data_IF_069636524889
#
_entry.id   IF_069636524889
#
_cell.length_a   1.000
_cell.length_b   1.000
_cell.length_c   1.000
_cell.angle_alpha   90.00
_cell.angle_beta   90.00
_cell.angle_gamma   90.00
#
_symmetry.space_group_name_H-M   'P 1'
#
loop_
_entity.id
_entity.type
_entity.pdbx_description
1 polymer ?
#
# COMPACT_ATOMS: atom_id res chain seq x y z
N UNK A 1 40.33 14.50 26.95
CA UNK A 1 39.06 14.95 26.77
C UNK A 1 38.37 14.98 25.52
N UNK A 2 37.82 13.89 24.97
CA UNK A 2 37.06 14.13 23.67
C UNK A 2 36.14 12.88 23.68
N UNK A 3 34.87 13.29 24.21
CA UNK A 3 33.41 13.19 23.96
C UNK A 3 32.63 13.71 23.10
N UNK A 4 32.03 13.29 21.99
CA UNK A 4 31.06 13.76 21.53
C UNK A 4 31.41 13.67 20.04
N UNK A 5 31.19 12.58 19.13
CA UNK A 5 31.59 12.59 17.64
C UNK A 5 30.36 11.50 17.61
N UNK A 6 29.89 10.89 18.49
CA UNK A 6 29.07 9.23 18.27
C UNK A 6 27.88 9.36 17.95
N UNK A 7 27.08 11.04 17.69
CA UNK A 7 25.54 10.59 17.30
C UNK A 7 25.58 11.28 16.13
N UNK A 8 26.31 11.75 15.20
CA UNK A 8 26.50 12.08 13.86
C UNK A 8 26.43 11.01 13.02
N UNK A 9 27.54 9.78 13.49
CA UNK A 9 27.55 8.67 12.81
C UNK A 9 26.63 7.74 12.77
N UNK A 10 25.96 7.59 13.92
CA UNK A 10 24.58 6.38 13.76
C UNK A 10 23.02 7.30 12.86
N UNK A 11 23.35 7.93 13.45
CA UNK A 11 21.94 8.78 12.59
C UNK A 11 22.06 8.68 11.00
N UNK A 12 23.86 8.86 10.46
CA UNK A 12 23.94 8.60 9.30
C UNK A 12 23.93 7.48 8.61
N UNK A 13 24.09 6.28 9.53
CA UNK A 13 24.58 4.66 9.23
C UNK A 13 22.77 4.30 9.19
N UNK A 14 22.09 4.97 9.83
CA UNK A 14 20.31 4.45 10.20
C UNK A 14 19.74 4.82 8.63
N UNK A 15 20.05 5.99 8.29
CA UNK A 15 19.31 6.82 6.98
C UNK A 15 19.99 5.96 5.76
N UNK A 16 21.24 5.70 5.36
CA UNK A 16 22.03 4.85 4.76
C UNK A 16 21.16 3.39 4.48
N UNK A 17 20.90 2.38 5.83
CA UNK A 17 20.41 1.76 6.23
C UNK A 17 19.02 1.40 5.45
N UNK A 18 18.30 2.64 5.74
CA UNK A 18 16.85 2.75 5.68
C UNK A 18 16.70 2.65 3.84
N UNK A 19 17.63 3.72 3.18
CA UNK A 19 17.34 3.94 2.00
C UNK A 19 18.06 2.86 0.97
N UNK A 20 18.93 2.14 1.27
CA UNK A 20 19.19 0.95 0.62
C UNK A 20 18.66 -0.56 0.78
N UNK A 21 17.68 -0.13 2.06
CA UNK A 21 16.30 -1.66 2.12
C UNK A 21 15.39 -0.78 1.23
N UNK A 22 14.84 0.36 0.82
CA UNK A 22 14.10 0.57 0.05
C UNK A 22 14.54 0.52 -1.41
N UNK A 23 15.81 0.79 -1.46
CA UNK A 23 16.11 0.40 -3.09
C UNK A 23 16.68 -0.99 -3.16
N UNK A 24 16.60 -2.04 -2.71
CA UNK A 24 16.03 -3.67 -2.84
C UNK A 24 15.05 -3.91 -2.98
N UNK A 25 13.75 -3.57 -2.11
CA UNK A 25 12.80 -3.50 -2.30
C UNK A 25 12.07 -3.09 -3.45
N UNK A 26 12.15 -1.80 -4.15
CA UNK A 26 11.92 -1.24 -5.47
C UNK A 26 12.35 -2.05 -6.58
N UNK A 27 13.83 -2.61 -6.46
CA UNK A 27 14.20 -3.32 -7.39
C UNK A 27 13.86 -4.47 -7.42
N UNK A 28 12.95 -5.08 -6.57
CA UNK A 28 12.37 -6.62 -6.53
C UNK A 28 10.64 -5.91 -6.86
N UNK A 29 10.66 -5.46 -6.75
CA UNK A 29 9.02 -5.16 -7.37
C UNK A 29 9.06 -4.99 -8.62
N UNK A 30 10.06 -3.66 -9.45
CA UNK A 30 10.42 -4.20 -10.95
C UNK A 30 10.56 -5.73 -11.78
N UNK A 31 11.55 -6.38 -10.99
CA UNK A 31 11.83 -7.60 -10.97
C UNK A 31 10.59 -8.54 -11.49
N UNK A 32 9.21 -8.24 -9.92
CA UNK A 32 8.36 -9.10 -10.19
C UNK A 32 7.00 -8.60 -11.46
N UNK A 33 7.31 -7.40 -11.14
CA UNK A 33 6.63 -6.89 -12.86
C UNK A 33 7.23 -7.33 -13.88
N UNK A 34 8.12 -7.57 -14.29
CA UNK A 34 9.04 -7.79 -15.62
C UNK A 34 8.87 -9.18 -15.83
N UNK A 35 9.45 -10.09 -14.81
CA UNK A 35 9.45 -11.52 -14.89
C UNK A 35 8.54 -12.21 -14.13
N UNK A 36 7.52 -12.08 -13.29
CA UNK A 36 7.09 -12.56 -12.14
C UNK A 36 8.04 -13.32 -11.23
N UNK A 37 7.33 -13.89 -9.93
CA UNK A 37 8.57 -14.44 -9.14
C UNK A 37 8.68 -16.18 -9.64
N UNK A 38 8.57 -16.72 -10.63
CA UNK A 38 8.95 -17.36 -11.11
C UNK A 38 10.41 -17.36 -11.79
N UNK A 39 10.41 -15.88 -12.43
CA UNK A 39 12.00 -15.54 -12.79
C UNK A 39 12.46 -14.93 -12.05
N UNK A 40 11.95 -14.61 -10.69
CA UNK A 40 12.67 -13.42 -10.33
C UNK A 40 13.80 -14.40 -9.39
N UNK A 41 15.14 -13.68 -9.50
CA UNK A 41 16.74 -14.38 -9.14
C UNK A 41 17.39 -13.23 -7.91
N UNK A 42 17.44 -14.23 -7.03
CA UNK A 42 18.55 -13.21 -5.79
C UNK A 42 19.72 -12.76 -6.42
N UNK A 43 20.53 -13.22 -6.84
CA UNK A 43 21.83 -12.77 -7.72
C UNK A 43 21.04 -11.66 -8.20
N UNK A 44 20.35 -11.65 -9.16
CA UNK A 44 20.13 -10.82 -10.09
C UNK A 44 19.25 -9.25 -9.53
N UNK A 45 18.91 -9.72 -8.21
CA UNK A 45 18.31 -8.34 -7.28
C UNK A 45 19.73 -7.94 -6.71
N UNK A 46 20.38 -8.67 -6.32
CA UNK A 46 21.56 -8.09 -5.63
C UNK A 46 22.30 -7.21 -6.29
N UNK A 47 22.40 -7.85 -7.79
CA UNK A 47 23.13 -7.48 -8.71
C UNK A 47 22.60 -5.39 -9.13
N UNK A 48 21.64 -5.76 -9.55
CA UNK A 48 20.30 -4.17 -9.27
C UNK A 48 20.57 -3.17 -8.67
N UNK A 49 20.60 -3.88 -7.27
CA UNK A 49 20.57 -3.00 -6.20
C UNK A 49 21.59 -2.84 -5.54
N UNK A 50 22.79 -3.33 -6.00
CA UNK A 50 24.52 -2.84 -6.09
C UNK A 50 24.27 -3.39 -4.85
N UNK A 51 24.37 -4.98 -3.91
CA UNK A 51 24.70 -5.57 -2.80
C UNK A 51 24.91 -6.82 -2.95
N UNK A 52 25.94 -6.95 -2.26
CA UNK A 52 26.21 -8.49 -1.79
C UNK A 52 25.27 -9.55 -1.48
N UNK A 53 25.41 -10.67 -1.88
CA UNK A 53 24.09 -11.35 -1.44
C UNK A 53 24.26 -11.50 0.34
N UNK A 54 25.08 -11.81 0.69
CA UNK A 54 25.14 -11.72 2.64
C UNK A 54 24.32 -10.77 2.97
N UNK A 55 24.87 -9.21 2.40
CA UNK A 55 23.64 -8.19 3.13
C UNK A 55 22.05 -8.48 2.94
N UNK A 56 22.13 -8.90 1.42
CA UNK A 56 20.21 -9.33 1.28
C UNK A 56 19.93 -10.29 2.47
N UNK A 57 20.66 -11.34 2.44
CA UNK A 57 20.17 -12.50 3.71
C UNK A 57 20.15 -11.82 4.92
N UNK A 58 21.46 -11.43 5.52
CA UNK A 58 20.98 -10.62 6.41
C UNK A 58 20.43 -9.50 6.80
N UNK A 59 20.10 -8.50 5.64
CA UNK A 59 18.60 -7.81 6.09
C UNK A 59 16.89 -8.26 6.09
N UNK A 60 17.11 -9.22 5.27
CA UNK A 60 15.91 -10.23 5.18
C UNK A 60 15.30 -11.47 5.24
N UNK A 61 16.59 -12.19 5.82
CA UNK A 61 16.69 -13.79 6.07
C UNK A 61 16.42 -14.38 4.80
N UNK A 62 15.79 -14.13 4.09
CA UNK A 62 15.03 -15.27 2.70
C UNK A 62 14.79 -14.38 1.38
N UNK A 63 14.50 -15.18 1.01
CA UNK A 63 13.91 -14.49 -0.40
C UNK A 63 12.25 -14.38 -0.61
N UNK A 64 11.83 -14.92 0.07
CA UNK A 64 10.04 -14.94 -0.02
C UNK A 64 10.15 -13.81 1.14
N UNK A 65 10.58 -13.61 2.28
CA UNK A 65 10.46 -12.78 2.94
C UNK A 65 10.65 -11.25 2.33
N UNK A 66 11.96 -10.96 1.55
CA UNK A 66 11.85 -9.65 0.29
C UNK A 66 10.80 -9.66 -0.43
N UNK A 67 9.79 -10.37 -0.77
CA UNK A 67 8.66 -10.40 -1.77
C UNK A 67 8.22 -9.92 -1.08
N UNK A 68 7.71 -10.46 -0.07
CA UNK A 68 6.37 -10.11 0.89
C UNK A 68 6.60 -8.81 1.63
N UNK A 69 7.63 -8.33 1.50
CA UNK A 69 8.24 -7.15 1.96
C UNK A 69 8.14 -6.04 1.27
N UNK A 70 8.29 -6.06 -0.04
CA UNK A 70 8.29 -5.69 -1.36
C UNK A 70 6.83 -5.48 -1.75
N UNK A 71 6.03 -5.97 -1.79
CA UNK A 71 4.67 -6.09 -2.03
C UNK A 71 4.17 -5.36 -0.80
N UNK A 72 3.73 -5.49 0.64
CA UNK A 72 3.60 -4.99 1.54
C UNK A 72 3.68 -3.07 1.70
N UNK A 73 5.91 -2.85 1.22
CA UNK A 73 5.56 -1.78 1.41
C UNK A 73 5.04 -0.66 -0.09
N UNK A 74 5.04 -1.38 -1.27
CA UNK A 74 4.10 -0.88 -2.09
C UNK A 74 2.93 -0.25 -1.77
N UNK A 75 2.00 -0.98 -1.06
CA UNK A 75 0.56 -0.65 -0.94
C UNK A 75 0.93 0.42 0.37
N UNK A 76 1.99 0.26 1.59
CA UNK A 76 2.06 1.60 1.90
C UNK A 76 2.16 2.76 1.62
N UNK A 77 3.08 2.45 0.63
CA UNK A 77 3.58 3.78 0.24
C UNK A 77 2.59 4.18 -1.11
N UNK A 78 1.38 3.34 -1.10
CA UNK A 78 0.45 3.88 -2.39
C UNK A 78 -0.56 4.40 -1.13
N UNK A 79 -0.97 3.40 -0.09
CA UNK A 79 -2.11 4.32 0.51
C UNK A 79 -1.58 5.91 1.58
N UNK A 80 -0.76 5.72 1.59
CA UNK A 80 -0.03 7.18 2.39
C UNK A 80 0.06 8.22 1.22
N UNK A 81 -0.31 7.57 -0.38
CA UNK A 81 0.05 8.93 -1.11
C UNK A 81 -1.76 9.20 -1.63
N UNK A 82 -2.38 7.81 -1.17
CA UNK A 82 -3.94 8.03 -2.04
C UNK A 82 -4.50 8.59 -1.57
N UNK A 83 -4.27 9.77 -0.16
CA UNK A 83 -5.29 10.23 0.73
C UNK A 83 -6.69 10.47 0.46
N UNK A 84 -7.13 9.45 1.40
CA UNK A 84 -8.78 9.66 1.11
C UNK A 84 -9.16 10.61 1.75
N UNK A 85 -10.64 10.97 0.95
CA UNK A 85 -11.34 12.12 1.28
C UNK A 85 -12.76 11.73 2.46
N UNK A 86 -12.73 10.44 2.42
CA UNK A 86 -13.61 9.71 3.20
C UNK A 86 -12.96 9.08 4.07
N UNK A 87 -13.78 9.01 5.27
CA UNK A 87 -12.90 7.95 6.73
C UNK A 87 -12.82 6.86 6.22
N UNK A 88 -11.86 6.54 6.46
CA UNK A 88 -11.82 4.91 5.97
C UNK A 88 -12.61 3.50 6.99
N UNK A 89 -13.42 4.09 7.78
CA UNK A 89 -14.47 3.34 8.38
C UNK A 89 -15.09 3.49 8.01
N UNK A 90 -15.74 4.48 6.63
CA UNK A 90 -17.34 4.43 6.59
C UNK A 90 -17.27 3.66 5.03
N UNK A 91 -18.63 3.81 4.92
CA UNK A 91 -18.89 3.05 3.54
C UNK A 91 -18.39 3.39 2.40
N UNK A 92 -18.53 4.98 2.00
CA UNK A 92 -17.40 5.82 1.24
C UNK A 92 -16.30 5.92 1.04
N UNK A 93 -15.54 5.50 2.39
CA UNK A 93 -14.31 5.81 1.86
C UNK A 93 -13.62 4.50 1.77
N UNK A 94 -14.24 3.54 1.65
CA UNK A 94 -13.93 1.72 1.61
C UNK A 94 -14.09 2.25 0.02
N UNK A 95 -15.53 2.21 -0.84
CA UNK A 95 -15.52 2.65 -1.99
C UNK A 95 -14.54 3.45 -2.99
N UNK A 96 -14.09 3.97 -2.21
CA UNK A 96 -12.89 5.68 -2.82
C UNK A 96 -11.75 4.80 -2.92
N UNK A 97 -11.57 4.22 -1.39
CA UNK A 97 -10.22 3.15 -1.84
C UNK A 97 -10.16 2.26 -2.99
N UNK A 98 -11.28 1.03 -3.01
CA UNK A 98 -11.47 0.54 -3.96
C UNK A 98 -11.08 0.85 -5.16
N UNK A 99 -11.94 1.96 -5.59
CA UNK A 99 -11.67 2.24 -6.91
C UNK A 99 -10.47 3.08 -6.97
N UNK A 100 -9.37 3.86 -5.96
CA UNK A 100 -8.23 4.08 -6.29
C UNK A 100 -7.13 2.59 -6.50
N UNK A 101 -7.51 1.51 -5.52
CA UNK A 101 -6.58 0.79 -5.98
C UNK A 101 -6.75 0.19 -6.81
N UNK A 102 -7.74 -0.24 -7.38
CA UNK A 102 -8.28 -1.14 -8.75
C UNK A 102 -8.11 -0.52 -9.74
N UNK A 103 -8.15 1.20 -9.89
CA UNK A 103 -7.95 1.91 -10.99
C UNK A 103 -6.31 2.31 -11.47
N UNK A 104 -5.57 1.69 -9.59
CA UNK A 104 -4.07 1.60 -10.06
C UNK A 104 -3.82 0.07 -10.27
N UNK A 105 -4.00 -0.62 -10.00
CA UNK A 105 -3.93 -2.15 -10.75
C UNK A 105 -4.43 -2.11 -12.66
N UNK A 106 -5.00 -1.76 -12.94
CA UNK A 106 -5.04 -1.31 -14.41
C UNK A 106 -3.80 -0.72 -15.26
N UNK A 107 -3.13 0.08 -14.47
CA UNK A 107 -1.93 0.47 -14.62
C UNK A 107 -0.49 0.06 -14.54
N UNK A 108 -0.71 -0.99 -13.47
CA UNK A 108 0.65 -1.76 -13.13
C UNK A 108 0.04 -3.74 -13.62
N UNK A 109 -1.11 -3.29 -14.57
CA UNK A 109 -1.43 -5.07 -14.71
C UNK A 109 -0.43 -6.08 -14.80
N UNK A 110 0.85 -5.81 -15.35
CA UNK A 110 1.78 -7.62 -15.23
C UNK A 110 2.14 -7.58 -13.77
N UNK A 111 2.61 -6.33 -13.06
CA UNK A 111 2.63 -6.35 -11.23
C UNK A 111 1.34 -7.18 -10.92
N UNK A 112 0.46 -6.55 -11.01
CA UNK A 112 -0.71 -7.01 -10.22
C UNK A 112 -1.21 -8.76 -10.86
N UNK A 113 -0.86 -9.23 -11.97
CA UNK A 113 -1.12 -10.36 -12.47
C UNK A 113 -0.01 -11.45 -12.03
N UNK A 114 1.28 -10.57 -11.82
CA UNK A 114 2.51 -11.57 -11.03
C UNK A 114 1.88 -11.94 -9.34
N UNK A 115 1.51 -11.36 -9.06
CA UNK A 115 1.03 -11.17 -7.58
C UNK A 115 -0.14 -12.32 -7.17
N UNK A 116 -1.22 -12.19 -8.67
CA UNK A 116 -1.81 -12.96 -8.58
C UNK A 116 -1.89 -14.28 -8.78
N UNK A 117 -1.03 -14.78 -9.87
CA UNK A 117 -0.83 -16.00 -9.92
C UNK A 117 0.00 -16.20 -8.75
N UNK A 118 0.71 -15.86 -7.79
CA UNK A 118 1.44 -16.37 -6.56
C UNK A 118 0.20 -16.51 -5.90
N UNK A 119 -0.26 -15.53 -5.64
CA UNK A 119 -1.90 -16.15 -4.37
C UNK A 119 -2.29 -17.53 -4.87
N UNK A 120 -2.35 -17.64 -6.23
CA UNK A 120 -3.08 -18.76 -6.26
C UNK A 120 -2.81 -19.82 -6.56
N UNK A 121 -1.14 -20.15 -6.77
CA UNK A 121 -0.10 -20.95 -6.97
C UNK A 121 -0.17 -21.97 -5.78
N UNK A 122 -0.42 -23.40 -5.77
CA UNK A 122 -0.11 -23.93 -4.46
C UNK A 122 1.11 -24.58 -3.79
N UNK A 123 1.94 -24.13 -5.08
CA UNK A 123 3.31 -24.34 -4.46
C UNK A 123 3.91 -22.56 -3.91
N UNK A 124 3.47 -21.87 -3.81
CA UNK A 124 3.96 -20.63 -3.12
C UNK A 124 3.97 -20.57 -1.61
N UNK A 125 5.30 -20.11 -1.19
CA UNK A 125 5.51 -20.49 0.18
C UNK A 125 4.12 -19.30 1.46
N UNK A 126 3.66 -20.41 1.73
CA UNK A 126 2.33 -19.51 2.77
C UNK A 126 2.51 -18.07 3.10
N UNK A 127 4.19 -17.58 3.71
CA UNK A 127 4.65 -16.27 4.48
C UNK A 127 4.36 -15.29 3.01
N UNK A 128 4.16 -15.76 1.84
CA UNK A 128 4.24 -14.76 0.86
C UNK A 128 2.62 -14.40 0.66
N UNK A 129 2.00 -15.62 0.37
CA UNK A 129 0.40 -15.36 0.22
C UNK A 129 -0.36 -14.63 1.33
N UNK A 130 0.33 -15.04 2.91
CA UNK A 130 -0.25 -14.89 3.89
C UNK A 130 0.28 -13.02 3.53
N UNK A 131 1.36 -12.79 3.53
CA UNK A 131 1.55 -10.78 3.04
C UNK A 131 0.84 -10.67 1.51
N UNK A 132 0.62 -11.13 0.61
CA UNK A 132 -0.74 -10.39 -0.52
C UNK A 132 -1.90 -10.18 0.68
N UNK A 133 -2.23 -11.38 1.74
CA UNK A 133 -3.69 -11.29 1.71
C UNK A 133 -3.79 -9.85 3.19
N UNK A 134 -2.81 -9.63 3.55
CA UNK A 134 -2.70 -9.02 4.57
C UNK A 134 -2.68 -7.79 4.38
N UNK A 135 -2.40 -6.98 2.83
CA UNK A 135 -2.43 -5.65 2.25
C UNK A 135 -4.03 -5.92 1.97
N UNK A 136 -4.68 -6.62 1.81
CA UNK A 136 -5.78 -6.65 1.13
C UNK A 136 -7.04 -6.19 2.57
N UNK A 137 -6.61 -7.09 3.29
CA UNK A 137 -7.42 -7.10 5.02
C UNK A 137 -7.40 -6.18 5.49
N UNK A 138 -5.93 -5.39 5.44
CA UNK A 138 -5.82 -3.94 6.41
C UNK A 138 -6.40 -2.88 5.69
N UNK A 139 -6.55 -2.64 4.27
CA UNK A 139 -8.22 -1.81 3.87
C UNK A 139 -9.13 -2.35 4.10
N UNK A 140 -9.69 -3.01 4.41
CA UNK A 140 -10.77 -3.71 4.68
C UNK A 140 -11.40 -3.27 5.96
N UNK A 141 -10.53 -3.79 7.01
CA UNK A 141 -10.53 -3.43 8.68
C UNK A 141 -11.12 -2.20 9.29
N UNK A 142 -11.04 -1.06 8.90
CA UNK A 142 -11.54 0.16 9.19
C UNK A 142 -13.23 -0.17 9.18
N UNK A 143 -13.40 -0.08 8.28
CA UNK A 143 -15.47 -0.24 8.19
C UNK A 143 -15.62 -2.00 8.91
N UNK A 144 -14.97 -2.60 8.60
CA UNK A 144 -15.51 -4.20 9.35
C UNK A 144 -15.87 -3.89 11.20
N UNK A 145 -14.37 -3.36 11.04
CA UNK A 145 -14.52 -2.94 12.92
C UNK A 145 -15.82 -2.12 13.08
N UNK A 146 -15.76 -1.22 12.64
CA UNK A 146 -16.89 0.26 12.68
C UNK A 146 -17.97 -0.74 12.51
N UNK A 147 -18.62 -1.65 11.44
CA UNK A 147 -19.79 -2.50 11.25
C UNK A 147 -20.16 -3.33 12.46
N UNK A 148 -18.96 -3.86 13.37
CA UNK A 148 -19.18 -4.60 14.56
C UNK A 148 -19.74 -4.16 15.64
N UNK A 149 -18.48 -3.04 15.87
CA UNK A 149 -18.96 -1.34 16.73
C UNK A 149 -20.46 -1.19 16.94
N UNK A 150 -20.79 -0.46 15.91
CA UNK A 150 -21.70 -0.30 15.61
C UNK A 150 -23.26 -1.19 15.59
N UNK A 151 -22.70 -2.65 15.68
CA UNK A 151 -23.86 -3.71 15.76
C UNK A 151 -24.65 -3.69 14.78
N UNK A 152 -24.04 -3.30 13.40
CA UNK A 152 -24.31 -3.06 12.32
C UNK A 152 -24.37 -4.74 11.45
N UNK A 153 -23.51 -5.23 11.94
CA UNK A 153 -23.43 -7.15 11.22
C UNK A 153 -24.64 -7.66 11.28
N UNK A 154 -24.98 -8.98 10.53
CA UNK A 154 -26.08 -9.81 11.00
C UNK A 154 -25.39 -10.75 11.62
N UNK A 155 -26.52 -11.20 12.68
CA UNK A 155 -25.64 -12.40 13.86
C UNK A 155 -25.27 -13.61 13.06
N UNK A 156 -24.09 -13.71 13.66
CA UNK A 156 -23.18 -14.64 13.04
C UNK A 156 -22.21 -14.56 12.38
N UNK A 157 -22.22 -12.99 11.99
CA UNK A 157 -21.05 -12.49 11.05
C UNK A 157 -20.28 -11.56 12.37
N UNK A 158 -19.18 -11.89 11.81
CA UNK A 158 -17.65 -10.79 12.63
C UNK A 158 -17.26 -9.57 11.96
N UNK A 159 -16.30 -8.75 12.26
CA UNK A 159 -15.37 -8.29 11.54
C UNK A 159 -14.88 -9.08 10.95
N UNK A 160 -14.00 -9.71 11.45
CA UNK A 160 -12.86 -11.19 10.47
C UNK A 160 -13.67 -11.54 9.26
N UNK A 161 -14.83 -12.22 9.84
CA UNK A 161 -15.39 -12.78 8.62
C UNK A 161 -15.56 -12.34 7.30
N UNK A 162 -16.52 -10.80 7.98
CA UNK A 162 -16.39 -10.34 6.89
C UNK A 162 -15.36 -9.78 6.08
N UNK A 163 -14.14 -9.15 6.83
CA UNK A 163 -12.62 -9.29 6.15
C UNK A 163 -12.67 -10.25 5.46
N UNK A 164 -12.46 -11.17 6.14
CA UNK A 164 -11.90 -12.72 5.21
C UNK A 164 -13.36 -12.90 3.68
N UNK A 165 -14.02 -12.70 3.63
CA UNK A 165 -15.43 -12.87 2.94
C UNK A 165 -14.78 -11.22 1.64
N UNK A 166 -14.59 -10.43 1.86
CA UNK A 166 -14.40 -9.70 0.84
C UNK A 166 -13.35 -9.69 0.61
N UNK A 167 -12.11 -9.76 1.26
CA UNK A 167 -10.91 -10.02 0.53
C UNK A 167 -10.97 -11.50 -0.67
N UNK A 168 -11.68 -12.61 0.01
CA UNK A 168 -11.81 -13.46 -1.29
C UNK A 168 -12.26 -13.33 -2.32
N UNK A 169 -13.83 -12.52 -2.02
CA UNK A 169 -14.42 -11.78 -3.36
C UNK A 169 -14.03 -10.79 -4.46
N UNK A 170 -13.17 -10.34 -4.10
CA UNK A 170 -12.02 -9.20 -4.49
C UNK A 170 -10.83 -9.75 -5.25
N UNK A 171 -10.89 -10.68 -4.86
CA UNK A 171 -8.98 -11.83 -5.73
C UNK A 171 -9.83 -12.53 -6.00
N UNK A 172 -11.16 -13.36 -6.22
CA UNK A 172 -11.81 -14.00 -7.26
C UNK A 172 -11.84 -12.95 -8.85
N UNK A 173 -12.67 -11.58 -8.52
CA UNK A 173 -13.01 -11.22 -9.33
C UNK A 173 -11.52 -10.53 -10.16
N UNK A 174 -10.22 -10.39 -9.51
CA UNK A 174 -9.04 -10.10 -9.83
C UNK A 174 -8.36 -10.94 -10.73
N UNK A 175 -8.80 -12.42 -10.08
CA UNK A 175 -7.87 -13.32 -11.15
C UNK A 175 -8.97 -13.40 -12.40
N UNK A 176 -9.68 -13.40 -12.63
CA UNK A 176 -11.10 -12.90 -13.59
C UNK A 176 -10.30 -12.31 -14.83
N UNK A 177 -9.74 -10.79 -13.78
CA UNK A 177 -9.74 -9.81 -14.72
C UNK A 177 -8.00 -10.29 -15.30
N UNK A 178 -7.00 -10.80 -14.40
CA UNK A 178 -6.12 -11.56 -14.59
C UNK A 178 -5.90 -12.14 -16.07
N UNK A 179 -6.76 -13.33 -15.73
CA UNK A 179 -6.83 -14.17 -17.11
C UNK A 179 -7.84 -13.48 -18.26
N UNK A 180 -8.29 -12.61 -18.61
CA UNK A 180 -8.78 -12.03 -19.34
C UNK A 180 -10.24 -12.46 -19.37
N UNK A 181 -10.60 -12.58 -18.65
CA UNK A 181 -12.10 -13.10 -18.45
C UNK A 181 -12.84 -11.94 -17.96
N UNK A 182 -12.27 -10.92 -17.52
CA UNK A 182 -12.80 -9.71 -17.07
C UNK A 182 -12.18 -8.36 -18.01
N UNK A 183 -13.03 -7.84 -18.68
CA UNK A 183 -12.55 -6.24 -19.54
C UNK A 183 -11.47 -5.26 -18.28
N UNK A 184 -11.19 -4.54 -18.73
CA UNK A 184 -10.43 -3.49 -18.23
C UNK A 184 -11.19 -2.22 -17.66
N UNK A 185 -12.15 -2.27 -18.64
CA UNK A 185 -13.38 -0.86 -18.22
C UNK A 185 -14.49 -1.62 -17.04
N UNK A 186 -14.58 -2.71 -17.12
CA UNK A 186 -15.12 -3.34 -15.88
C UNK A 186 -14.48 -3.38 -14.54
N UNK A 187 -13.20 -4.00 -14.72
CA UNK A 187 -12.91 -4.57 -13.41
C UNK A 187 -13.38 -3.44 -12.12
N UNK A 188 -13.60 -1.94 -12.21
CA UNK A 188 -13.40 -1.35 -10.94
C UNK A 188 -14.65 -1.10 -10.72
N UNK A 189 -15.76 -1.60 -11.58
CA UNK A 189 -17.12 -1.52 -11.41
C UNK A 189 -17.71 -2.99 -10.86
N UNK A 190 -16.83 -4.17 -11.17
CA UNK A 190 -17.12 -5.48 -10.46
C UNK A 190 -16.99 -5.41 -9.37
N UNK A 191 -15.82 -5.05 -8.87
CA UNK A 191 -15.00 -5.07 -7.43
C UNK A 191 -15.93 -4.36 -6.70
N UNK A 192 -16.20 -2.91 -7.29
CA UNK A 192 -17.11 -2.55 -6.19
C UNK A 192 -18.46 -3.01 -5.99
N UNK A 193 -19.34 -3.63 -7.25
CA UNK A 193 -20.12 -4.59 -6.98
C UNK A 193 -20.59 -5.89 -6.09
N UNK A 194 -19.26 -6.51 -6.38
CA UNK A 194 -19.35 -7.62 -5.43
C UNK A 194 -19.18 -6.95 -3.59
N UNK A 195 -18.27 -5.76 -3.53
CA UNK A 195 -18.38 -5.16 -2.11
C UNK A 195 -19.79 -4.84 -1.72
N UNK A 196 -20.61 -4.07 -2.27
CA UNK A 196 -21.61 -3.36 -2.31
C UNK A 196 -22.49 -4.66 -1.99
N UNK A 197 -23.02 -5.83 -2.94
CA UNK A 197 -23.48 -7.19 -2.48
C UNK A 197 -22.98 -7.71 -1.10
N UNK A 198 -21.77 -7.85 -0.66
CA UNK A 198 -21.57 -8.19 0.24
C UNK A 198 -21.82 -7.54 1.65
N UNK A 199 -21.97 -6.51 1.53
CA UNK A 199 -22.14 -5.08 2.48
C UNK A 199 -23.83 -5.45 2.50
N UNK A 200 -24.43 -5.60 1.47
CA UNK A 200 -26.13 -5.65 1.79
C UNK A 200 -26.51 -6.95 2.21
N UNK A 201 -25.39 -7.92 2.18
CA UNK A 201 -25.80 -9.62 2.33
C UNK A 201 -25.47 -9.86 3.74
N UNK A 202 -24.59 -9.11 4.53
CA UNK A 202 -24.17 -8.77 5.78
C UNK A 202 -24.50 -7.93 6.84
N UNK A 203 -25.10 -7.04 6.29
CA UNK A 203 -25.17 -6.03 7.73
C UNK A 203 -26.79 -5.51 7.04
N UNK A 204 -27.27 -4.88 8.49
CA UNK A 204 -28.53 -4.21 8.39
C UNK A 204 -28.35 -2.76 8.78
N UNK A 205 -29.49 -2.12 8.88
CA UNK A 205 -29.86 -1.02 9.66
C UNK A 205 -29.10 0.62 8.48
N UNK A 206 -28.35 1.25 8.71
CA UNK A 206 -28.29 2.66 7.58
C UNK A 206 -27.23 2.59 6.93
N UNK A 207 -25.96 1.33 7.08
CA UNK A 207 -24.98 1.18 6.16
C UNK A 207 -25.54 -0.04 5.11
N UNK A 208 -26.68 -0.74 5.42
CA UNK A 208 -26.80 -1.77 4.24
C UNK A 208 -27.94 -0.49 3.47
N UNK A 209 -28.67 0.06 4.02
CA UNK A 209 -29.71 1.31 3.50
C UNK A 209 -28.76 1.79 2.39
N UNK A 210 -27.66 2.48 2.56
CA UNK A 210 -26.62 3.15 1.68
C UNK A 210 -25.81 2.00 0.88
N UNK A 211 -25.49 0.84 1.06
CA UNK A 211 -25.12 -0.04 0.02
C UNK A 211 -26.00 -0.26 -0.88
N UNK A 212 -27.39 -0.59 -0.89
CA UNK A 212 -28.60 -0.69 -1.87
C UNK A 212 -28.60 0.59 -2.58
N UNK A 213 -28.20 1.66 -1.85
CA UNK A 213 -28.55 2.98 -2.76
C UNK A 213 -27.18 3.28 -3.76
N UNK A 214 -26.27 3.01 -3.39
CA UNK A 214 -24.78 2.67 -4.25
C UNK A 214 -24.73 1.66 -5.11
N UNK A 215 -25.29 0.44 -4.87
CA UNK A 215 -25.58 -0.55 -5.89
C UNK A 215 -26.48 -0.43 -7.22
N UNK A 216 -27.53 0.24 -6.20
CA UNK A 216 -28.62 0.83 -7.79
C UNK A 216 -28.17 1.39 -8.29
N UNK A 217 -27.04 2.87 -8.06
CA UNK A 217 -26.88 3.92 -8.69
C UNK A 217 -25.34 3.50 -9.51
N UNK A 218 -24.56 2.21 -9.23
CA UNK A 218 -23.59 1.82 -9.99
C UNK A 218 -24.30 0.65 -11.10
N UNK A 219 -25.35 -0.06 -10.81
CA UNK A 219 -25.70 -0.86 -11.68
C UNK A 219 -26.62 -0.03 -12.78
N UNK A 220 -27.25 1.23 -12.78
CA UNK A 220 -27.90 1.48 -13.22
C UNK A 220 -26.87 3.08 -14.16
N UNK A 221 -26.22 2.79 -13.74
CA UNK A 221 -24.83 4.02 -14.35
C UNK A 221 -25.06 5.15 -13.88
N UNK A 222 -25.66 5.78 -13.06
CA UNK A 222 -26.16 6.84 -12.13
C UNK A 222 -24.98 7.89 -12.46
N UNK A 223 -25.59 9.45 -12.44
CA UNK A 223 -24.55 10.17 -12.28
C UNK A 223 -23.55 10.77 -10.96
N UNK A 224 -24.38 10.25 -9.83
CA UNK A 224 -23.61 10.02 -8.59
C UNK A 224 -22.61 8.77 -8.38
N UNK A 225 -22.66 7.81 -9.39
CA UNK A 225 -21.17 6.48 -9.36
C UNK A 225 -20.78 7.39 -10.28
N UNK A 226 -20.93 7.94 -11.45
CA UNK A 226 -19.92 8.71 -12.12
C UNK A 226 -18.80 9.82 -11.49
N UNK A 227 -20.16 10.52 -10.72
CA UNK A 227 -19.28 11.45 -9.38
C UNK A 227 -18.34 10.45 -8.55
N UNK A 228 -18.47 10.02 -8.20
CA UNK A 228 -17.63 8.88 -6.83
C UNK A 228 -16.52 7.96 -7.39
N UNK A 229 -16.77 7.74 -8.62
CA UNK A 229 -15.84 7.38 -9.65
C UNK A 229 -14.87 8.45 -10.03
N UNK A 230 -15.19 9.89 -10.76
CA UNK A 230 -14.64 10.58 -10.82
C UNK A 230 -13.34 11.34 -9.69
N UNK A 231 -14.19 11.33 -8.43
CA UNK A 231 -13.48 12.09 -7.33
C UNK A 231 -12.78 11.23 -6.90
N UNK A 232 -12.66 9.54 -6.52
CA UNK A 232 -11.57 8.78 -6.81
C UNK A 232 -10.13 8.91 -7.50
N UNK A 233 -10.73 8.82 -8.51
CA UNK A 233 -9.62 8.67 -9.65
C UNK A 233 -8.72 9.96 -10.21
N UNK A 234 -9.19 10.99 -9.08
CA UNK A 234 -8.05 12.56 -9.03
C UNK A 234 -7.13 12.14 -8.04
N UNK A 235 -5.71 12.22 -8.23
CA UNK A 235 -4.79 12.37 -7.28
C UNK A 235 -4.37 10.42 -7.08
N UNK A 236 -4.51 10.08 -7.95
CA UNK A 236 -3.96 8.44 -8.69
C UNK A 236 -2.69 8.40 -8.76
N UNK A 237 -2.07 7.76 -8.23
CA UNK A 237 -0.29 7.82 -8.34
C UNK A 237 0.12 7.08 -9.57
N UNK A 238 0.29 7.74 -10.29
CA UNK A 238 0.93 7.09 -11.67
C UNK A 238 2.13 6.15 -12.06
N UNK A 239 3.07 6.22 -10.92
CA UNK A 239 4.24 5.16 -11.13
C UNK A 239 4.77 4.17 -10.03
N UNK A 240 5.00 3.40 -10.51
CA UNK A 240 5.83 2.52 -9.34
C UNK A 240 6.59 2.82 -8.46
N UNK A 241 7.55 4.05 -9.24
CA UNK A 241 8.55 4.81 -8.16
C UNK A 241 7.85 5.49 -6.94
N UNK A 242 8.78 5.44 -5.50
CA UNK A 242 8.13 6.25 -4.51
C UNK A 242 8.04 7.53 -5.30
N UNK A 243 7.84 8.75 -5.00
CA UNK A 243 8.12 9.77 -5.15
C UNK A 243 9.68 9.95 -4.37
N UNK A 244 10.70 10.28 -4.78
CA UNK A 244 12.21 11.01 -4.44
C UNK A 244 12.19 11.86 -3.23
N UNK A 245 12.20 11.27 -1.68
CA UNK A 245 11.86 12.07 -0.44
C UNK A 245 12.15 13.15 -0.93
N UNK A 246 11.56 14.41 -0.59
CA UNK A 246 11.67 16.05 -0.11
C UNK A 246 13.58 15.60 0.38
N UNK A 247 14.03 16.63 -0.20
CA UNK A 247 15.44 16.86 0.66
C UNK A 247 14.82 17.31 1.90
N UNK A 248 14.97 17.06 2.95
CA UNK A 248 15.08 17.74 4.19
C UNK A 248 15.79 19.12 4.40
N UNK A 249 15.24 20.07 4.20
CA UNK A 249 15.72 21.60 4.21
C UNK A 249 16.64 21.21 5.88
N UNK A 250 18.00 21.45 4.80
CA UNK A 250 18.99 21.07 6.05
C UNK A 250 18.79 22.50 7.11
N UNK A 251 18.83 22.17 8.28
CA UNK A 251 18.89 23.17 9.51
C UNK A 251 19.72 24.17 8.91
N UNK A 252 19.82 25.51 8.86
CA UNK A 252 20.79 26.45 9.27
C UNK A 252 21.65 26.26 9.85
N UNK A 253 22.75 26.31 10.06
CA UNK A 253 23.62 26.24 10.65
C UNK A 253 23.56 27.10 11.97
N UNK A 254 23.24 27.09 13.22
CA UNK A 254 23.48 27.43 14.37
C UNK A 254 24.29 29.23 14.08
N UNK A 255 24.03 30.04 14.40
CA UNK A 255 24.18 31.66 13.87
C UNK A 255 25.69 31.68 14.95
N UNK A 256 26.99 32.24 14.91
CA UNK A 256 28.64 32.01 15.50
C UNK A 256 28.06 33.45 16.57
N UNK A 257 27.65 32.72 17.79
CA UNK A 257 27.85 33.68 18.79
C UNK A 257 29.33 34.60 18.73
N UNK A 258 29.55 36.14 18.04
CA UNK A 258 29.90 36.76 18.53
C UNK A 258 31.17 37.19 19.55
N UNK A 259 32.19 36.38 19.22
CA UNK A 259 33.30 37.12 20.26
C UNK A 259 33.51 38.44 20.65
N UNK A 260 33.13 39.14 21.61
CA UNK A 260 33.24 40.82 21.83
C UNK A 260 34.55 40.85 22.60
N UNK A 261 35.70 41.65 21.36
CA UNK A 261 36.68 42.24 21.86
C UNK A 261 36.58 42.88 22.85
N UNK A 262 37.07 42.27 23.94
CA UNK A 262 37.80 43.52 24.72
C UNK A 262 39.04 44.02 25.06
N UNK A 263 38.69 45.18 24.33
CA UNK A 263 39.99 46.48 24.75
C UNK A 263 40.25 46.85 25.88
N UNK A 264 41.32 46.41 26.09
CA UNK A 264 41.77 47.05 27.82
C UNK A 264 42.20 48.36 27.43
N UNK A 265 42.04 49.41 27.55
CA UNK A 265 43.09 50.90 27.48
C UNK A 265 44.04 51.05 28.70
N UNK A 266 45.52 50.83 28.18
CA UNK A 266 46.74 51.71 29.32
C UNK A 266 45.97 53.00 28.30
N UNK A 267 45.89 53.40 29.92
CA UNK A 267 46.79 55.36 30.07
C UNK A 267 47.32 55.68 31.20
N UNK A 268 48.48 55.79 30.83
CA UNK A 268 49.52 56.57 31.76
C UNK A 268 48.89 57.43 33.12
#
# INVERSE_FOLDING_TARGET
>A
MDEFTGGRSLIYKSDNIYERRRRILREARKMIAESGLEGFSVRELCSRADIAQKTLYNAFGSKENVIALAIRQYMTDFDERAKLRFDAATLDGRLERLIKVHSRNLQIRPYTTAIMAVYNSPTAGGEIRKAIRAVSEAGARPLAQRLEETKSLLPGVTAESFVYLQTSTIYSVLMDWCVGDLPDDELVDRVCEVFLMLVVGTTRGPNNAVARRWLQDLRAKRPSWAAMRKLAEVGTVTSLEPSEPKPRRAKPPPARKGVAKAAKGRAA
#
